data_IF_582833540025
#
_entry.id   IF_582833540025
#
_cell.length_a   1.000
_cell.length_b   1.000
_cell.length_c   1.000
_cell.angle_alpha   90.00
_cell.angle_beta   90.00
_cell.angle_gamma   90.00
#
_symmetry.space_group_name_H-M   'P 1'
#
loop_
_entity.id
_entity.type
_entity.pdbx_description
1 polymer ?
#
# COMPACT_ATOMS: atom_id res chain seq x y z
N UNK A 1 18.30 31.60 10.69
CA UNK A 1 17.39 31.01 10.80
C UNK A 1 16.84 30.13 9.11
N UNK A 2 17.51 30.42 8.03
CA UNK A 2 17.62 29.69 7.40
C UNK A 2 17.77 28.13 7.07
N UNK A 3 18.70 27.39 8.09
CA UNK A 3 18.89 26.23 8.16
C UNK A 3 17.81 25.50 8.88
N UNK A 4 17.26 25.99 9.86
CA UNK A 4 16.20 25.35 10.43
C UNK A 4 15.29 24.96 9.73
N UNK A 5 14.70 25.97 8.78
CA UNK A 5 13.60 25.62 8.00
C UNK A 5 13.85 24.78 6.66
N UNK A 6 15.20 24.73 6.09
CA UNK A 6 15.19 23.87 5.00
C UNK A 6 15.21 22.17 5.88
N UNK A 7 15.97 21.88 7.00
CA UNK A 7 15.85 20.86 7.20
C UNK A 7 14.28 20.17 7.90
N UNK A 8 13.95 21.45 8.46
CA UNK A 8 11.73 21.06 8.29
C UNK A 8 11.33 21.10 7.26
N UNK A 9 11.17 21.27 5.55
CA UNK A 9 10.94 21.41 4.79
C UNK A 9 11.44 19.91 4.21
N UNK A 10 12.72 19.62 4.53
CA UNK A 10 13.17 18.34 4.09
C UNK A 10 12.62 17.18 4.97
N UNK A 11 12.33 16.89 6.19
CA UNK A 11 11.47 15.91 6.97
C UNK A 11 10.44 15.99 6.86
N UNK A 12 9.81 17.20 6.14
CA UNK A 12 8.48 17.40 6.31
C UNK A 12 7.27 16.30 5.32
N UNK A 13 8.07 15.06 4.71
CA UNK A 13 7.45 13.84 4.46
C UNK A 13 7.45 13.23 5.59
N UNK A 14 8.48 12.60 6.66
CA UNK A 14 8.72 11.94 7.45
C UNK A 14 7.60 12.52 8.73
N UNK A 15 7.95 13.23 8.71
CA UNK A 15 6.60 14.08 10.25
C UNK A 15 5.45 13.63 9.81
N UNK A 16 4.78 14.18 8.65
CA UNK A 16 3.74 14.25 7.92
C UNK A 16 3.13 12.29 7.92
N UNK A 17 4.23 11.32 7.31
CA UNK A 17 3.53 10.04 7.87
C UNK A 17 3.63 9.57 9.33
N UNK A 18 4.43 9.70 10.05
CA UNK A 18 4.15 9.84 11.42
C UNK A 18 3.01 10.56 12.29
N UNK A 19 2.53 11.58 11.56
CA UNK A 19 1.11 12.14 12.26
C UNK A 19 0.21 11.12 11.30
N UNK A 20 0.02 10.94 9.73
CA UNK A 20 -1.06 10.38 9.21
C UNK A 20 -1.12 8.61 10.11
N UNK A 21 -0.03 8.08 10.17
CA UNK A 21 -0.11 6.82 10.97
C UNK A 21 -0.53 7.20 11.95
N UNK A 22 -0.04 8.52 13.38
CA UNK A 22 -0.92 8.26 14.68
C UNK A 22 -1.97 8.48 14.13
N UNK A 23 -3.08 9.26 13.47
CA UNK A 23 -4.43 9.73 13.16
C UNK A 23 -4.84 8.24 12.83
N UNK A 24 -4.19 7.45 12.06
CA UNK A 24 -5.06 5.96 12.04
C UNK A 24 -5.10 5.15 13.02
N UNK A 25 -4.32 5.30 13.88
CA UNK A 25 -3.72 4.71 15.03
C UNK A 25 -4.85 5.17 16.21
N UNK A 26 -5.86 6.62 16.67
CA UNK A 26 -6.49 7.21 17.27
C UNK A 26 -7.90 7.24 16.70
N UNK A 27 -8.48 7.41 15.51
CA UNK A 27 -9.72 7.45 14.95
C UNK A 27 -10.23 6.25 14.58
N UNK A 28 -10.51 5.30 15.70
CA UNK A 28 -11.48 4.37 14.94
C UNK A 28 -12.73 4.36 14.90
N UNK A 29 -13.32 5.55 14.62
CA UNK A 29 -14.71 6.10 14.56
C UNK A 29 -14.44 6.65 13.13
N UNK A 30 -13.69 7.30 12.43
CA UNK A 30 -13.54 7.90 10.96
C UNK A 30 -12.66 7.42 10.25
N UNK A 31 -13.03 6.29 9.56
CA UNK A 31 -12.47 5.20 8.95
C UNK A 31 -11.71 5.97 7.19
N UNK A 32 -10.35 6.54 7.20
CA UNK A 32 -10.27 6.66 6.47
C UNK A 32 -10.48 6.78 4.86
N UNK A 33 -10.76 7.40 3.95
CA UNK A 33 -11.66 7.54 2.87
C UNK A 33 -10.48 7.45 2.20
N UNK A 34 -10.59 5.94 0.66
CA UNK A 34 -9.35 6.20 0.20
C UNK A 34 -10.47 6.08 -1.39
N UNK A 35 -10.95 7.26 -1.91
CA UNK A 35 -12.21 7.16 -2.82
C UNK A 35 -11.16 7.65 -3.95
N UNK A 36 -10.03 8.08 -4.05
CA UNK A 36 -9.49 8.87 -5.24
C UNK A 36 -8.07 8.67 -5.08
N UNK A 37 -7.32 8.46 -6.44
CA UNK A 37 -5.83 8.03 -6.71
C UNK A 37 -4.94 8.73 -5.95
N UNK A 38 -5.31 9.95 -5.87
CA UNK A 38 -4.36 11.35 -5.25
C UNK A 38 -4.49 10.87 -3.84
N UNK A 39 -5.57 10.63 -3.17
CA UNK A 39 -5.41 10.47 -1.47
C UNK A 39 -4.78 9.30 -1.10
N UNK A 40 -5.03 7.93 -2.09
CA UNK A 40 -4.33 6.71 -1.72
C UNK A 40 -2.74 7.40 -1.84
N UNK A 41 -2.50 7.94 -3.18
CA UNK A 41 -1.06 7.65 -3.39
C UNK A 41 -0.24 8.34 -2.14
N UNK A 42 -1.09 9.57 -1.76
CA UNK A 42 -0.41 10.66 -0.44
C UNK A 42 -0.33 9.33 0.75
N UNK A 43 -1.26 8.60 0.90
CA UNK A 43 -1.54 7.97 1.84
C UNK A 43 -0.02 6.77 1.92
N UNK A 44 0.05 6.16 0.80
CA UNK A 44 1.23 4.99 0.28
C UNK A 44 2.48 5.78 0.54
N UNK A 45 2.85 6.90 -0.14
CA UNK A 45 4.20 7.59 -0.21
C UNK A 45 4.20 7.74 1.61
N UNK A 46 3.13 8.48 2.02
CA UNK A 46 3.90 8.09 3.87
C UNK A 46 4.13 7.21 4.39
N UNK A 47 3.15 5.79 3.83
CA UNK A 47 3.73 4.39 4.55
C UNK A 47 5.06 4.06 4.30
N UNK A 48 6.05 4.55 3.04
CA UNK A 48 7.16 4.22 2.60
C UNK A 48 8.18 5.16 2.91
N UNK A 49 7.99 6.13 3.75
CA UNK A 49 8.68 7.02 3.86
C UNK A 49 10.11 7.00 4.53
N UNK A 50 9.89 5.89 5.36
CA UNK A 50 11.24 5.38 6.16
C UNK A 50 11.96 4.30 5.64
N UNK A 51 11.24 3.59 4.70
CA UNK A 51 11.93 2.27 4.43
C UNK A 51 12.83 2.16 3.60
N UNK A 52 14.04 1.19 4.04
CA UNK A 52 15.46 1.08 3.58
C UNK A 52 15.22 -0.23 3.00
N UNK A 53 14.84 -0.76 3.06
CA UNK A 53 13.89 -2.28 2.79
C UNK A 53 12.37 -2.62 2.42
N UNK A 54 12.65 -3.59 1.00
CA UNK A 54 11.50 -3.92 0.86
C UNK A 54 10.42 -4.52 1.80
N UNK A 55 9.29 -3.46 1.41
CA UNK A 55 8.07 -4.15 2.17
C UNK A 55 7.10 -4.36 1.39
N UNK A 56 5.81 -5.42 1.58
CA UNK A 56 4.47 -5.21 0.90
C UNK A 56 3.77 -5.02 2.31
N UNK A 57 2.59 -4.09 1.77
CA UNK A 57 1.65 -4.22 2.83
C UNK A 57 0.14 -4.41 1.95
N UNK A 58 -1.45 -4.93 2.41
CA UNK A 58 -2.58 -5.02 2.32
C UNK A 58 -2.85 -4.29 2.98
N UNK A 59 -4.09 -3.14 2.19
CA UNK A 59 -5.34 -2.44 2.89
C UNK A 59 -6.29 -2.76 2.10
N UNK A 60 -7.03 -3.26 3.76
CA UNK A 60 -8.34 -3.83 3.44
C UNK A 60 -9.36 -2.61 3.41
N UNK A 61 -10.37 -2.54 2.85
CA UNK A 61 -11.78 -1.27 2.57
C UNK A 61 -13.22 -1.97 1.97
N UNK A 62 -13.83 -1.10 2.44
CA UNK A 62 -15.65 -1.45 3.10
C UNK A 62 -16.21 -0.99 1.67
N UNK A 63 -17.30 -1.13 1.17
CA UNK A 63 -18.18 -0.92 0.05
C UNK A 63 -17.95 0.20 -0.52
N UNK A 64 -18.09 1.24 1.00
CA UNK A 64 -17.75 2.41 0.46
C UNK A 64 -16.72 3.58 0.79
N UNK A 65 -14.99 2.27 0.15
CA UNK A 65 -14.30 2.54 -0.38
C UNK A 65 -13.25 3.45 1.44
N UNK A 66 -13.33 2.86 2.16
CA UNK A 66 -12.95 3.54 3.52
C UNK A 66 -12.06 2.24 4.18
N UNK A 67 -10.97 2.66 4.64
CA UNK A 67 -9.74 1.91 4.81
C UNK A 67 -10.09 1.13 6.46
N UNK A 68 -10.57 0.22 6.32
CA UNK A 68 -10.90 -1.53 7.57
C UNK A 68 -9.66 -1.05 8.27
N UNK A 69 -8.06 -1.65 7.27
CA UNK A 69 -7.04 -2.21 8.26
C UNK A 69 -6.39 -2.17 6.70
N UNK A 70 -4.77 -1.83 7.68
CA UNK A 70 -3.95 -2.24 6.77
C UNK A 70 -2.46 -3.20 7.63
N UNK A 71 -2.27 -3.96 7.10
CA UNK A 71 -1.67 -5.38 7.17
C UNK A 71 0.06 -5.45 6.78
N UNK A 72 0.86 -5.97 6.94
CA UNK A 72 2.28 -6.10 6.54
C UNK A 72 1.97 -7.52 6.04
N UNK A 73 2.36 -7.78 5.34
CA UNK A 73 2.00 -9.55 4.21
C UNK A 73 2.95 -10.05 3.45
N UNK A 74 4.18 -9.16 3.72
CA UNK A 74 5.49 -9.84 3.40
C UNK A 74 6.47 -10.74 4.27
N UNK A 75 6.58 -11.93 4.22
CA UNK A 75 7.89 -12.27 4.79
C UNK A 75 9.03 -12.43 4.21
N UNK A 76 10.00 -11.34 3.67
CA UNK A 76 10.94 -11.06 2.80
C UNK A 76 12.33 -11.01 3.09
N UNK A 77 12.90 -11.65 2.78
CA UNK A 77 14.62 -11.48 2.56
C UNK A 77 15.12 -10.15 2.07
N UNK A 78 15.87 -9.05 1.61
CA UNK A 78 16.31 -8.30 1.25
C UNK A 78 16.12 -7.80 0.36
N UNK A 79 15.92 -9.05 -0.91
CA UNK A 79 15.92 -9.55 -2.64
C UNK A 79 14.18 -9.54 -2.90
N UNK A 80 13.47 -10.27 -2.32
CA UNK A 80 12.84 -10.82 -2.93
C UNK A 80 11.10 -10.63 -1.78
N UNK A 81 10.11 -9.68 -1.71
CA UNK A 81 9.11 -10.14 -1.14
C UNK A 81 7.86 -11.06 -2.00
N UNK A 82 7.89 -12.29 -1.48
CA UNK A 82 6.50 -13.23 -1.48
C UNK A 82 5.52 -12.85 -0.89
N UNK A 83 4.44 -12.62 -1.56
CA UNK A 83 3.29 -12.35 -1.45
C UNK A 83 2.73 -14.27 -1.31
N UNK A 84 2.01 -13.98 0.47
CA UNK A 84 1.05 -15.14 0.40
C UNK A 84 -0.51 -15.07 0.28
N UNK A 85 -0.98 -15.49 -0.61
CA UNK A 85 -1.86 -15.24 -1.46
C UNK A 85 -2.63 -15.81 -0.46
N UNK A 86 -2.82 -16.81 -0.18
CA UNK A 86 -4.01 -17.87 0.73
C UNK A 86 -3.64 -16.86 2.10
N UNK A 87 -2.41 -16.63 2.92
CA UNK A 87 -2.86 -15.55 3.70
C UNK A 87 -3.61 -14.46 3.52
N UNK A 88 -3.44 -13.99 2.16
CA UNK A 88 -4.01 -12.28 1.70
C UNK A 88 -5.72 -12.26 1.92
N UNK A 89 -5.96 -13.33 1.26
CA UNK A 89 -7.59 -13.74 0.68
C UNK A 89 -7.78 -13.85 2.52
N UNK A 90 -7.50 -14.82 3.16
CA UNK A 90 -7.72 -14.98 4.51
C UNK A 90 -7.71 -14.29 5.22
N UNK A 91 -6.85 -13.35 5.07
CA UNK A 91 -7.20 -11.65 6.46
C UNK A 91 -8.48 -10.95 5.26
N UNK A 92 -8.45 -10.47 4.39
CA UNK A 92 -9.67 -10.08 3.97
C UNK A 92 -10.81 -10.76 3.95
N UNK A 93 -11.27 -11.60 3.90
CA UNK A 93 -12.68 -12.03 4.48
C UNK A 93 -12.98 -12.05 5.88
N UNK A 94 -11.49 -11.90 6.84
CA UNK A 94 -11.51 -12.09 8.20
C UNK A 94 -11.78 -10.64 8.72
N UNK A 95 -11.47 -9.37 7.94
CA UNK A 95 -11.50 -8.08 7.46
C UNK A 95 -12.71 -7.95 7.22
N UNK A 96 -13.52 -8.76 6.75
CA UNK A 96 -14.86 -8.30 5.98
C UNK A 96 -14.68 -7.12 4.73
N UNK A 97 -13.60 -7.35 4.08
CA UNK A 97 -13.12 -6.52 2.83
C UNK A 97 -13.75 -6.85 1.80
N UNK A 98 -14.54 -5.44 1.33
CA UNK A 98 -15.21 -5.48 -0.29
C UNK A 98 -14.21 -5.42 -1.20
N UNK A 99 -13.20 -4.73 -0.89
CA UNK A 99 -12.10 -4.54 -1.91
C UNK A 99 -10.88 -3.99 -1.03
N UNK A 100 -9.47 -4.62 -1.39
CA UNK A 100 -8.40 -4.96 -1.56
C UNK A 100 -7.15 -4.21 -2.19
N UNK A 101 -6.55 -3.49 -1.64
CA UNK A 101 -5.45 -3.02 -2.13
C UNK A 101 -4.00 -3.40 -2.04
N UNK A 102 -2.89 -4.08 -2.84
CA UNK A 102 -1.98 -4.34 -2.41
C UNK A 102 -0.80 -3.08 -2.65
N UNK A 103 0.20 -3.04 -2.01
CA UNK A 103 1.43 -2.23 -2.04
C UNK A 103 2.58 -3.09 -1.99
N UNK A 104 3.59 -2.59 -2.67
CA UNK A 104 4.82 -2.66 -1.89
C UNK A 104 6.05 -1.26 -2.20
N UNK A 105 6.93 -1.62 -1.80
CA UNK A 105 8.15 -0.35 -2.05
C UNK A 105 9.11 -1.02 -2.77
N UNK A 106 9.83 -0.46 -3.38
CA UNK A 106 11.08 -0.89 -4.35
C UNK A 106 12.30 0.21 -3.87
N UNK A 107 13.48 -0.13 -2.69
CA UNK A 107 14.41 0.09 -2.38
C UNK A 107 14.91 1.54 -3.33
N UNK A 108 15.37 0.55 -4.50
CA UNK A 108 16.20 1.08 -6.01
C UNK A 108 15.74 2.45 -6.36
N UNK A 109 14.44 2.63 -5.94
CA UNK A 109 13.59 3.37 -6.65
C UNK A 109 13.03 3.30 -7.55
N UNK A 110 13.32 2.39 -8.29
CA UNK A 110 12.71 1.91 -9.98
C UNK A 110 11.69 1.29 -9.14
N UNK A 111 10.45 1.89 -10.39
CA UNK A 111 8.92 1.96 -9.96
C UNK A 111 8.33 0.57 -10.94
N UNK A 112 9.21 -0.23 -12.05
CA UNK A 112 9.06 -1.05 -13.32
C UNK A 112 9.12 -2.47 -12.72
N UNK A 113 7.68 -3.02 -12.48
CA UNK A 113 7.01 -4.27 -11.65
C UNK A 113 8.13 -5.53 -12.38
N UNK A 114 8.54 -6.43 -11.63
CA UNK A 114 9.04 -7.76 -11.91
C UNK A 114 8.11 -8.87 -12.26
N UNK A 115 8.63 -9.48 -13.21
CA UNK A 115 7.65 -10.77 -13.26
C UNK A 115 6.68 -11.84 -12.58
N UNK A 116 7.98 -11.64 -10.94
CA UNK A 116 6.93 -12.28 -9.93
C UNK A 116 5.68 -11.15 -9.37
N UNK A 117 6.30 -10.02 -9.42
CA UNK A 117 4.97 -8.51 -9.33
C UNK A 117 3.87 -8.66 -9.98
N UNK A 118 4.27 -9.12 -11.39
CA UNK A 118 3.20 -9.23 -12.30
C UNK A 118 1.97 -11.02 -12.07
N UNK A 119 2.71 -11.68 -11.86
CA UNK A 119 2.35 -13.03 -11.72
C UNK A 119 1.73 -12.96 -10.17
N UNK A 120 2.40 -12.59 -9.09
CA UNK A 120 1.64 -12.61 -7.99
C UNK A 120 0.05 -11.42 -7.95
N UNK A 121 0.33 -10.31 -8.66
CA UNK A 121 -0.94 -9.89 -8.71
C UNK A 121 -1.93 -10.51 -9.25
N UNK A 122 -1.79 -10.79 -10.56
CA UNK A 122 -2.71 -11.51 -11.17
C UNK A 122 -3.55 -13.22 -10.17
N UNK A 123 -2.30 -13.59 -9.69
CA UNK A 123 -2.94 -14.84 -8.90
C UNK A 123 -4.09 -14.36 -7.94
N UNK A 124 -3.40 -13.14 -6.55
CA UNK A 124 -4.36 -12.80 -5.90
C UNK A 124 -5.18 -12.18 -6.45
N UNK A 125 -5.43 -11.63 -7.32
CA UNK A 125 -6.71 -10.93 -8.29
C UNK A 125 -7.99 -12.14 -8.08
N UNK A 126 -7.06 -13.61 -9.14
CA UNK A 126 -8.14 -14.38 -9.06
C UNK A 126 -8.66 -15.36 -7.66
N UNK A 127 -7.50 -14.93 -6.63
CA UNK A 127 -8.26 -15.94 -5.98
C UNK A 127 -9.18 -14.86 -4.98
N UNK A 128 -9.08 -13.51 -4.90
CA UNK A 128 -9.84 -12.79 -4.09
C UNK A 128 -11.57 -12.90 -4.79
N UNK A 129 -11.77 -12.79 -6.24
CA UNK A 129 -12.73 -12.67 -6.95
C UNK A 129 -13.32 -13.88 -6.64
N UNK A 130 -12.88 -14.84 -6.57
CA UNK A 130 -13.33 -16.04 -6.20
C UNK A 130 -14.21 -16.46 -4.73
N UNK A 131 -13.73 -15.18 -4.00
CA UNK A 131 -14.40 -15.14 -2.36
C UNK A 131 -15.14 -13.93 -2.91
N UNK A 132 -15.51 -13.61 -3.92
CA UNK A 132 -16.52 -12.23 -4.13
C UNK A 132 -15.95 -10.81 -3.12
N UNK A 133 -14.46 -10.40 -3.58
CA UNK A 133 -13.75 -9.40 -3.19
C UNK A 133 -12.98 -8.62 -4.49
N UNK A 134 -12.94 -7.39 -4.37
CA UNK A 134 -12.51 -6.86 -5.53
C UNK A 134 -10.70 -6.80 -5.04
N UNK A 135 -9.51 -7.07 -6.41
CA UNK A 135 -8.84 -6.02 -5.74
C UNK A 135 -8.83 -4.69 -6.80
N UNK A 136 -8.65 -3.49 -5.79
CA UNK A 136 -8.79 -2.21 -6.71
C UNK A 136 -7.65 -1.96 -7.33
N UNK A 137 -6.35 -2.24 -6.55
CA UNK A 137 -4.86 -1.73 -7.45
C UNK A 137 -3.87 -2.53 -6.16
N UNK A 138 -3.15 -2.62 -7.60
CA UNK A 138 -1.39 -3.04 -6.81
C UNK A 138 -0.61 -1.68 -7.75
N UNK A 139 0.10 -1.18 -6.28
CA UNK A 139 0.79 -0.12 -6.03
C UNK A 139 2.08 -0.30 -6.19
N UNK A 140 3.13 -0.15 -6.51
CA UNK A 140 4.86 0.07 -6.37
C UNK A 140 5.34 1.41 -6.32
N UNK A 141 5.55 1.63 -4.65
CA UNK A 141 6.43 2.81 -4.66
C UNK A 141 7.86 2.65 -4.69
N UNK A 142 8.19 4.17 -5.43
CA UNK A 142 9.87 3.69 -5.67
C UNK A 142 10.51 5.56 -5.20
N UNK A 143 11.11 5.73 -4.70
CA UNK A 143 11.54 7.20 -4.39
C UNK A 143 9.96 8.26 -4.36
N UNK A 144 10.24 9.00 -5.10
CA UNK A 144 9.13 10.32 -5.43
C UNK A 144 7.91 9.66 -6.46
N UNK A 145 8.25 8.42 -6.77
CA UNK A 145 7.04 7.79 -8.34
C UNK A 145 6.69 6.71 -7.39
N UNK A 146 5.18 6.38 -8.55
CA UNK A 146 4.43 5.21 -8.26
C UNK A 146 4.23 4.64 -9.68
N UNK A 147 3.78 3.16 -9.87
CA UNK A 147 3.33 2.61 -10.88
C UNK A 147 2.00 1.92 -9.76
N UNK A 148 1.14 1.82 -10.45
CA UNK A 148 -0.24 1.47 -10.80
C UNK A 148 -0.39 0.78 -11.73
N UNK A 149 -0.64 -0.54 -11.54
CA UNK A 149 -1.30 -1.90 -12.77
C UNK A 149 -2.31 -1.95 -13.01
N UNK A 150 -3.38 -0.98 -12.41
CA UNK A 150 -4.85 -0.85 -12.71
C UNK A 150 -4.58 0.44 -13.98
N UNK A 151 -3.70 1.56 -13.61
CA UNK A 151 -3.59 2.56 -14.64
C UNK A 151 -2.87 1.87 -15.94
N UNK A 152 -2.07 1.13 -15.98
CA UNK A 152 -1.04 0.57 -17.10
C UNK A 152 -1.91 -0.86 -17.42
N UNK A 153 -3.16 -0.99 -17.20
CA UNK A 153 -3.75 -1.79 -17.49
C UNK A 153 -3.01 -3.19 -17.77
N UNK A 154 -2.50 -3.60 -16.64
CA UNK A 154 -1.97 -4.85 -16.78
C UNK A 154 -2.87 -5.95 -15.78
N UNK A 155 -3.84 -5.70 -15.55
CA UNK A 155 -4.90 -6.71 -15.47
C UNK A 155 -6.25 -6.32 -15.56
#
# INVERSE_FOLDING_TARGET
>A
IGARVADFLHNLPAVLGVVMRSKISYETDNKFLLNDINTLKDYLFSLFSDTVSERAYILFLNKGFRLIKFEKISDGSLEQVYIHISKAVRRAILNNAAYVVLTHNHPSGSVMPSDADISSTRELDEALNTVGIGLLDHIIIGGDSYYSFRESRHY
#
